data_IF_403430222467
#
_entry.id   IF_403430222467
#
_cell.length_a   1.000
_cell.length_b   1.000
_cell.length_c   1.000
_cell.angle_alpha   90.00
_cell.angle_beta   90.00
_cell.angle_gamma   90.00
#
_symmetry.space_group_name_H-M   'P 1'
#
loop_
_entity.id
_entity.type
_entity.pdbx_description
1 polymer ?
#
# COMPACT_ATOMS: atom_id res chain seq x y z
N UNK A 1 -19.98 14.65 0.05
CA UNK A 1 -20.33 13.49 1.12
C UNK A 1 -20.15 12.14 0.28
N UNK A 2 -20.84 11.56 -0.86
CA UNK A 2 -20.58 10.10 -1.16
C UNK A 2 -18.99 9.99 -1.37
N UNK A 3 -18.10 10.66 -2.23
CA UNK A 3 -16.64 10.65 -2.34
C UNK A 3 -15.90 10.10 -1.24
N UNK A 4 -15.87 10.73 -0.39
CA UNK A 4 -15.80 10.55 1.01
C UNK A 4 -16.19 9.15 1.49
N UNK A 5 -17.32 8.71 1.61
CA UNK A 5 -17.60 7.55 1.95
C UNK A 5 -17.13 6.57 0.64
N UNK A 6 -16.66 6.59 -0.31
CA UNK A 6 -16.04 5.55 -1.43
C UNK A 6 -14.53 5.38 -0.70
N UNK A 7 -13.87 6.42 -0.55
CA UNK A 7 -12.34 6.63 -0.18
C UNK A 7 -12.36 6.01 0.99
N UNK A 8 -13.39 6.34 2.10
CA UNK A 8 -13.42 5.48 3.44
C UNK A 8 -13.03 4.26 3.45
N UNK A 9 -14.09 3.71 2.69
CA UNK A 9 -14.05 2.60 2.36
C UNK A 9 -13.02 1.30 1.60
N UNK A 10 -12.44 2.48 0.87
CA UNK A 10 -11.34 1.60 0.55
C UNK A 10 -10.35 1.23 1.21
N UNK A 11 -10.21 1.57 2.46
CA UNK A 11 -9.29 1.12 3.42
C UNK A 11 -9.56 -0.44 4.14
N UNK A 12 -10.59 -0.56 4.16
CA UNK A 12 -10.83 -2.02 4.96
C UNK A 12 -10.56 -3.37 3.62
N UNK A 13 -11.05 -2.55 2.13
CA UNK A 13 -11.25 -3.09 0.98
C UNK A 13 -9.28 -3.73 0.97
N UNK A 14 -8.26 -2.77 1.10
CA UNK A 14 -7.21 -2.96 0.43
C UNK A 14 -6.59 -4.30 2.01
N UNK A 15 -7.25 -4.03 2.91
CA UNK A 15 -6.91 -4.68 3.61
C UNK A 15 -7.53 -6.40 3.81
N UNK A 16 -8.74 -6.54 3.20
CA UNK A 16 -9.43 -7.67 3.40
C UNK A 16 -8.73 -8.46 1.41
N UNK A 17 -7.93 -7.02 0.98
CA UNK A 17 -7.07 -7.71 -0.47
C UNK A 17 -5.87 -8.22 0.02
N UNK A 18 -5.23 -7.75 1.25
CA UNK A 18 -4.15 -8.22 1.57
C UNK A 18 -3.93 -9.74 2.50
N UNK A 19 -4.99 -10.04 3.08
CA UNK A 19 -5.33 -10.94 3.48
C UNK A 19 -5.33 -12.20 2.25
N UNK A 20 -5.85 -11.96 1.30
CA UNK A 20 -6.39 -12.90 0.36
C UNK A 20 -5.26 -12.67 -0.63
N UNK A 21 -4.37 -12.05 -0.53
CA UNK A 21 -2.90 -12.65 -1.46
C UNK A 21 -1.78 -12.77 -0.54
N UNK A 22 -2.11 -12.79 0.84
CA UNK A 22 -1.04 -14.05 1.59
C UNK A 22 -1.66 -15.58 1.95
N UNK A 23 -3.11 -15.53 1.81
CA UNK A 23 -3.87 -16.64 1.97
C UNK A 23 -3.41 -17.51 0.63
N UNK A 24 -3.20 -16.71 -0.89
CA UNK A 24 -3.14 -17.73 -1.81
C UNK A 24 -1.62 -17.74 -2.40
N UNK A 25 -1.01 -17.15 -1.33
CA UNK A 25 0.63 -17.47 -1.28
C UNK A 25 0.86 -16.43 -2.65
N UNK A 26 0.14 -15.25 -3.07
CA UNK A 26 0.47 -14.11 -4.62
C UNK A 26 1.66 -13.89 -3.94
N UNK A 27 2.35 -13.04 -5.31
CA UNK A 27 3.94 -12.36 -4.91
C UNK A 27 3.42 -11.19 -5.28
N UNK A 28 2.00 -10.64 -5.46
CA UNK A 28 1.69 -9.33 -5.61
C UNK A 28 1.60 -8.70 -3.91
N UNK A 29 1.96 -7.24 -3.55
CA UNK A 29 2.11 -6.65 -2.67
C UNK A 29 1.69 -5.18 -2.54
N UNK A 30 1.62 -4.61 -1.68
CA UNK A 30 1.07 -3.22 -1.80
C UNK A 30 2.66 -2.43 -0.75
N UNK A 31 2.95 -2.62 -1.97
CA UNK A 31 4.31 -1.65 -1.55
C UNK A 31 4.09 -0.15 -1.02
N UNK A 32 4.91 0.15 -0.14
CA UNK A 32 5.06 1.72 0.84
C UNK A 32 5.95 2.22 0.81
N UNK A 33 6.45 2.87 0.11
CA UNK A 33 7.63 3.86 -0.20
C UNK A 33 7.82 5.15 1.17
N UNK A 34 8.86 5.26 1.85
CA UNK A 34 9.04 6.00 2.91
C UNK A 34 8.67 7.40 2.45
N UNK A 35 7.84 8.56 3.16
CA UNK A 35 7.30 9.63 2.47
C UNK A 35 7.25 10.81 3.30
N UNK A 36 7.93 11.57 2.92
CA UNK A 36 7.81 12.99 4.05
C UNK A 36 6.05 13.39 4.22
N UNK A 37 5.30 13.24 3.30
CA UNK A 37 3.86 14.15 3.27
C UNK A 37 3.78 14.99 2.39
N UNK A 38 5.36 15.17 1.45
CA UNK A 38 5.13 16.38 0.52
C UNK A 38 4.59 15.88 -1.04
N UNK A 39 3.69 16.30 -1.52
CA UNK A 39 2.99 16.12 -2.92
C UNK A 39 4.30 15.82 -3.89
N UNK A 40 5.19 16.56 -4.07
CA UNK A 40 6.32 16.15 -5.21
C UNK A 40 7.35 15.32 -4.11
N UNK A 41 7.22 14.82 -3.97
CA UNK A 41 7.73 13.03 -3.28
C UNK A 41 7.14 12.13 -3.13
N UNK A 42 5.84 12.38 -3.15
CA UNK A 42 4.83 11.47 -4.00
C UNK A 42 4.77 11.00 -4.95
N UNK A 43 4.64 11.78 -6.17
CA UNK A 43 5.18 11.82 -7.82
C UNK A 43 6.82 10.85 -7.93
N UNK A 44 7.46 11.42 -7.26
CA UNK A 44 8.82 10.40 -7.82
C UNK A 44 8.77 8.88 -7.35
N UNK A 45 8.27 8.77 -6.14
CA UNK A 45 7.86 7.21 -5.81
C UNK A 45 7.10 6.22 -6.65
N UNK A 46 6.47 7.16 -7.59
CA UNK A 46 5.72 6.15 -8.63
C UNK A 46 6.25 5.59 -9.47
N UNK A 47 6.62 4.02 -9.64
CA UNK A 47 7.66 3.49 -10.33
C UNK A 47 8.83 3.50 -10.14
N UNK A 48 9.01 3.71 -8.91
CA UNK A 48 10.29 3.33 -8.68
C UNK A 48 10.28 1.38 -7.55
N UNK A 49 11.41 0.99 -8.08
CA UNK A 49 11.62 0.04 -7.75
C UNK A 49 11.71 -0.25 -6.19
N UNK A 50 10.89 -1.35 -5.94
CA UNK A 50 10.65 -1.79 -3.89
C UNK A 50 10.93 -3.29 -3.95
N UNK A 51 12.04 -3.32 -2.65
CA UNK A 51 11.89 -3.99 -2.07
C UNK A 51 11.73 -4.88 -0.41
N UNK A 52 11.65 -5.22 0.36
CA UNK A 52 11.28 -5.84 1.30
C UNK A 52 12.51 -4.50 2.35
N UNK A 53 14.10 -4.20 2.02
CA UNK A 53 14.80 -3.38 2.82
C UNK A 53 14.57 -2.30 2.47
N UNK A 54 13.95 -1.50 1.52
CA UNK A 54 13.80 -0.36 1.06
C UNK A 54 11.94 0.41 1.53
N UNK A 55 11.63 -0.87 1.40
CA UNK A 55 10.04 -0.51 1.09
C UNK A 55 9.75 -1.79 2.72
N UNK A 56 7.98 -0.91 3.02
CA UNK A 56 7.32 -1.66 4.25
C UNK A 56 5.56 -2.43 2.93
N UNK A 57 5.35 -3.22 3.71
CA UNK A 57 4.32 -3.62 3.10
C UNK A 57 3.06 -2.94 3.83
N UNK A 58 2.12 -2.53 2.96
CA UNK A 58 0.80 -2.43 3.66
C UNK A 58 -0.41 -3.62 3.64
N UNK A 59 -1.01 -3.66 4.92
CA UNK A 59 -1.84 -4.98 5.14
C UNK A 59 -1.67 -5.55 6.37
N UNK A 60 -1.73 -6.87 6.32
CA UNK A 60 -1.30 -8.25 6.85
C UNK A 60 0.31 -8.27 7.40
N UNK A 61 1.06 -7.98 6.67
CA UNK A 61 2.38 -8.33 6.80
C UNK A 61 3.17 -7.30 6.96
N UNK A 62 2.56 -5.94 7.10
CA UNK A 62 3.24 -4.94 7.58
C UNK A 62 3.96 -5.35 9.07
N UNK A 63 3.76 -6.08 9.62
CA UNK A 63 4.66 -6.21 11.05
C UNK A 63 5.81 -7.05 10.77
N UNK A 64 6.18 -7.61 9.42
CA UNK A 64 6.95 -8.67 8.97
C UNK A 64 8.47 -7.83 8.47
N UNK A 65 7.80 -6.36 8.15
CA UNK A 65 8.88 -5.09 7.74
C UNK A 65 9.36 -4.61 9.07
N UNK A 66 10.72 -4.02 9.21
CA UNK A 66 11.38 -2.81 10.29
C UNK A 66 11.31 -1.54 10.26
N UNK A 67 10.72 -1.38 8.92
CA UNK A 67 10.68 0.14 8.87
C UNK A 67 9.80 0.48 9.90
N UNK A 68 9.69 1.81 9.86
CA UNK A 68 8.51 2.26 10.45
C UNK A 68 8.42 3.70 10.18
N UNK A 69 7.04 4.45 10.04
CA UNK A 69 7.29 6.15 9.78
C UNK A 69 5.53 6.36 8.85
N UNK A 70 5.79 7.52 8.39
CA UNK A 70 4.73 7.67 7.06
C UNK A 70 5.20 6.60 5.73
N UNK A 71 4.08 6.18 4.78
CA UNK A 71 4.44 5.48 3.73
C UNK A 71 3.36 5.89 2.80
N UNK A 72 3.97 6.01 1.74
CA UNK A 72 3.29 6.28 0.31
C UNK A 72 3.26 5.21 -0.79
N UNK A 73 1.38 4.38 -0.29
CA UNK A 73 0.94 3.17 -1.64
C UNK A 73 0.29 4.01 -2.66
N UNK A 74 0.64 3.46 -3.67
CA UNK A 74 -0.51 3.80 -5.23
C UNK A 74 -1.05 2.14 -5.12
N UNK A 75 -2.49 2.77 -5.37
CA UNK A 75 -2.91 1.34 -5.87
C UNK A 75 -3.48 1.98 -6.92
N UNK A 76 -4.06 0.49 -7.35
CA UNK A 76 -5.11 1.13 -8.66
C UNK A 76 -6.60 1.35 -8.27
N UNK A 77 -7.10 2.13 -9.41
CA UNK A 77 -8.64 2.50 -8.77
C UNK A 77 -10.01 1.05 -8.75
N UNK A 78 -9.47 0.34 -9.55
CA UNK A 78 -10.26 -1.24 -8.96
C UNK A 78 -9.25 -2.47 -8.16
N UNK A 79 -10.56 -3.34 -8.10
CA UNK A 79 -9.65 -4.38 -7.42
C UNK A 79 -9.25 -5.58 -8.62
N UNK A 80 -7.99 -6.17 -8.69
CA UNK A 80 -6.86 -6.24 -7.63
C UNK A 80 -6.03 -4.62 -7.46
N UNK A 81 -6.29 -4.21 -6.44
CA UNK A 81 -5.80 -2.99 -6.11
C UNK A 81 -4.05 -2.71 -5.64
N UNK A 82 -3.25 -3.88 -5.26
CA UNK A 82 -2.12 -3.84 -5.40
C UNK A 82 -1.39 -3.99 -6.79
#
# INVERSE_FOLDING_TARGET
VMEAICSHKKSYEYFIESLKLEAEGAAEKFWGHSWDQLPNSAVMVVGEDCNGNVCTEMGINAVKYKHRGVFFVTTASNSPFS
#
